data_IF_170448089087
#
_entry.id   IF_170448089087
#
_cell.length_a   1.000
_cell.length_b   1.000
_cell.length_c   1.000
_cell.angle_alpha   90.00
_cell.angle_beta   90.00
_cell.angle_gamma   90.00
#
_symmetry.space_group_name_H-M   'P 1'
#
loop_
_entity.id
_entity.type
_entity.pdbx_description
1 polymer ?
#
# COMPACT_ATOMS: atom_id res chain seq x y z
N UNK A 1 18.72 -12.73 10.64
CA UNK A 1 17.38 -13.42 10.33
C UNK A 1 17.09 -12.58 9.03
N UNK A 2 17.60 -12.94 7.67
CA UNK A 2 17.16 -12.24 6.11
C UNK A 2 15.64 -12.73 6.30
N UNK A 3 14.31 -11.49 6.36
CA UNK A 3 13.28 -11.71 6.17
C UNK A 3 13.34 -11.38 4.20
N UNK A 4 12.97 -12.84 3.51
CA UNK A 4 13.11 -12.34 2.24
C UNK A 4 12.31 -10.81 1.50
N UNK A 5 13.09 -10.30 1.12
CA UNK A 5 12.73 -8.40 0.62
C UNK A 5 11.27 -10.00 -0.80
N UNK A 6 10.42 -8.48 -0.90
CA UNK A 6 9.51 -8.66 -2.01
C UNK A 6 9.92 -9.43 -3.17
N UNK A 7 9.47 -10.50 -3.42
CA UNK A 7 9.83 -11.39 -4.63
C UNK A 7 9.59 -10.18 -5.76
N UNK A 8 11.07 -9.77 -6.47
CA UNK A 8 10.85 -8.53 -7.46
C UNK A 8 10.60 -9.07 -9.07
N UNK A 9 10.47 -10.14 -8.95
CA UNK A 9 10.52 -10.90 -10.22
C UNK A 9 9.00 -10.16 -10.80
N UNK A 10 7.98 -10.48 -10.00
CA UNK A 10 6.27 -9.54 -10.28
C UNK A 10 6.24 -8.25 -10.88
N UNK A 11 7.32 -7.86 -10.22
CA UNK A 11 7.37 -6.33 -9.82
C UNK A 11 8.40 -5.61 -11.12
N UNK A 12 9.42 -6.26 -11.41
CA UNK A 12 10.06 -5.84 -12.63
C UNK A 12 9.29 -6.32 -13.81
N UNK A 13 8.62 -7.27 -13.87
CA UNK A 13 7.27 -7.65 -15.70
C UNK A 13 6.31 -6.39 -15.65
N UNK A 14 5.78 -5.96 -13.92
CA UNK A 14 5.26 -5.09 -14.56
C UNK A 14 5.94 -3.17 -14.67
N UNK A 15 7.16 -3.30 -14.13
CA UNK A 15 7.59 -1.82 -14.50
C UNK A 15 8.22 -1.64 -16.01
N UNK A 16 8.38 -3.28 -16.61
CA UNK A 16 8.76 -2.96 -18.12
C UNK A 16 7.32 -2.89 -18.80
N UNK A 17 6.16 -3.49 -18.29
CA UNK A 17 5.04 -3.16 -19.15
C UNK A 17 4.25 -2.24 -19.12
N UNK A 18 5.02 -1.54 -18.47
CA UNK A 18 3.51 -0.32 -18.08
C UNK A 18 4.35 1.15 -18.56
N UNK A 19 4.17 2.25 -19.28
CA UNK A 19 5.16 3.76 -19.19
C UNK A 19 4.20 4.39 -17.82
N UNK A 20 3.73 4.36 -17.42
CA UNK A 20 3.14 5.16 -15.84
C UNK A 20 4.20 4.83 -14.77
N UNK A 21 3.68 5.36 -13.75
CA UNK A 21 4.80 5.27 -12.46
C UNK A 21 4.37 4.16 -11.91
N UNK A 22 5.35 3.21 -11.44
CA UNK A 22 4.73 2.05 -10.42
C UNK A 22 5.49 2.37 -9.22
N UNK A 23 4.75 2.44 -7.99
CA UNK A 23 5.21 1.97 -6.78
C UNK A 23 5.08 0.80 -5.92
N UNK A 24 5.97 0.43 -5.69
CA UNK A 24 5.98 -0.97 -5.44
C UNK A 24 5.90 -1.11 -3.62
N UNK A 25 5.46 -2.28 -3.35
CA UNK A 25 5.13 -2.55 -1.62
C UNK A 25 5.55 -3.96 -1.66
N UNK A 26 5.18 -4.17 -0.18
CA UNK A 26 5.64 -5.68 0.14
C UNK A 26 6.31 -6.04 1.20
N UNK A 27 6.47 -5.98 2.43
CA UNK A 27 7.73 -6.00 3.29
C UNK A 27 8.72 -5.62 3.58
N UNK A 28 8.56 -4.25 2.91
CA UNK A 28 9.62 -3.32 2.72
C UNK A 28 10.46 -2.67 3.91
N UNK A 29 11.92 -2.99 3.81
CA UNK A 29 12.49 -2.18 4.92
C UNK A 29 13.38 -1.13 3.67
N UNK A 30 14.30 -0.38 4.58
CA UNK A 30 15.06 0.52 3.96
C UNK A 30 16.12 0.06 2.69
N UNK A 31 16.88 -1.04 3.57
CA UNK A 31 18.15 -1.00 2.69
C UNK A 31 17.66 -1.90 1.49
N UNK A 32 15.88 -2.96 1.77
CA UNK A 32 15.76 -3.21 0.10
C UNK A 32 14.97 -2.45 -0.56
N UNK A 33 14.28 -1.71 0.23
CA UNK A 33 13.30 0.03 -0.70
C UNK A 33 14.62 0.79 -1.46
N UNK A 34 15.73 0.97 -0.79
CA UNK A 34 16.78 1.69 -1.66
C UNK A 34 17.53 0.91 -2.55
N UNK A 35 17.55 -0.47 -2.43
CA UNK A 35 18.14 -1.18 -3.25
C UNK A 35 17.76 -1.56 -4.51
N UNK A 36 16.23 -1.59 -4.80
CA UNK A 36 14.89 -1.72 -5.32
C UNK A 36 14.65 -0.28 -6.25
N UNK A 37 14.96 0.85 -5.58
CA UNK A 37 15.07 1.81 -6.20
C UNK A 37 16.15 2.47 -7.22
N UNK A 38 17.49 2.19 -6.37
CA UNK A 38 18.31 2.55 -7.15
C UNK A 38 18.82 1.78 -8.59
N UNK A 39 18.43 0.65 -8.10
CA UNK A 39 18.21 -0.63 -9.53
C UNK A 39 17.10 -0.13 -10.01
N UNK A 40 16.00 0.90 -9.93
CA UNK A 40 15.24 1.23 -11.14
C UNK A 40 13.82 0.06 -10.84
N UNK A 41 14.09 -0.89 -10.18
CA UNK A 41 12.76 -1.86 -9.92
C UNK A 41 11.30 -0.94 -9.79
N UNK A 42 11.70 0.23 -9.13
CA UNK A 42 10.43 0.59 -9.41
C UNK A 42 10.50 2.52 -8.84
N UNK A 43 9.52 3.42 -9.52
CA UNK A 43 9.54 4.92 -8.94
C UNK A 43 9.20 5.18 -7.80
N UNK A 44 8.95 4.59 -7.08
CA UNK A 44 8.63 4.91 -5.35
C UNK A 44 8.72 3.40 -4.58
N UNK A 45 8.87 3.86 -3.33
CA UNK A 45 8.43 2.21 -2.73
C UNK A 45 7.48 3.36 -1.44
N UNK A 46 6.14 1.59 -1.59
CA UNK A 46 5.47 2.20 -0.58
C UNK A 46 5.69 1.50 0.79
N UNK A 47 5.93 1.74 2.19
CA UNK A 47 6.08 1.18 3.55
C UNK A 47 4.68 1.48 4.28
N UNK A 48 4.57 0.56 4.82
CA UNK A 48 3.09 0.88 5.70
C UNK A 48 3.05 0.24 6.84
N UNK A 49 3.81 -1.30 7.50
CA UNK A 49 4.01 -1.72 8.47
C UNK A 49 5.66 -0.64 9.35
N UNK A 50 6.40 -0.40 8.44
CA UNK A 50 8.02 0.39 8.67
C UNK A 50 7.18 1.00 9.56
N UNK A 51 5.92 2.08 8.94
CA UNK A 51 5.78 3.65 9.46
C UNK A 51 5.06 3.19 10.79
N UNK A 52 4.67 2.29 10.87
CA UNK A 52 3.76 2.28 12.20
C UNK A 52 5.16 1.47 13.20
N UNK A 53 5.75 0.99 12.66
CA UNK A 53 7.11 0.74 13.73
C UNK A 53 7.73 1.79 14.11
N UNK A 54 7.96 2.48 13.26
CA UNK A 54 8.83 3.91 13.38
C UNK A 54 8.01 5.20 12.61
N UNK A 55 7.19 5.81 12.75
CA UNK A 55 6.75 7.17 12.63
C UNK A 55 8.24 8.15 12.20
N UNK A 56 8.96 7.83 12.31
CA UNK A 56 10.54 9.18 12.45
C UNK A 56 10.96 8.17 11.12
N UNK A 57 10.85 7.44 10.57
CA UNK A 57 11.29 6.27 9.48
C UNK A 57 11.82 7.35 8.63
N UNK A 58 11.14 8.10 8.28
CA UNK A 58 11.63 9.22 6.97
C UNK A 58 12.86 10.64 7.17
N UNK A 59 12.61 10.72 8.15
CA UNK A 59 13.45 11.71 9.18
C UNK A 59 15.06 10.85 9.75
N UNK A 60 14.70 9.76 10.03
CA UNK A 60 15.74 9.26 10.52
C UNK A 60 16.85 8.67 9.08
N UNK A 61 15.83 8.55 8.02
CA UNK A 61 16.71 7.46 6.49
C UNK A 61 17.34 8.96 5.96
N UNK A 62 16.51 10.26 6.10
CA UNK A 62 17.20 11.35 5.52
C UNK A 62 18.60 11.88 6.02
N UNK A 63 18.20 12.06 7.65
CA UNK A 63 19.03 12.13 8.11
C UNK A 63 20.44 11.20 8.29
N UNK A 64 20.57 9.82 7.27
CA UNK A 64 21.55 9.18 7.82
C UNK A 64 21.75 8.23 8.84
N UNK A 65 20.85 8.69 9.65
CA UNK A 65 20.69 7.22 10.85
C UNK A 65 19.72 6.13 10.69
N UNK A 66 20.09 5.56 9.94
CA UNK A 66 19.35 4.45 9.24
C UNK A 66 19.71 3.19 10.37
N UNK A 67 20.66 3.45 11.38
CA UNK A 67 20.86 2.47 12.46
C UNK A 67 19.97 2.43 13.68
N UNK A 68 19.25 3.78 13.81
CA UNK A 68 18.21 4.31 15.18
C UNK A 68 17.05 4.00 14.13
N UNK A 69 16.51 3.62 12.75
CA UNK A 69 15.18 3.10 12.24
C UNK A 69 14.73 1.58 13.65
N UNK A 70 13.72 1.82 13.88
CA UNK A 70 13.35 0.60 14.90
C UNK A 70 12.93 -0.13 13.45
N UNK A 71 13.09 -1.32 13.37
CA UNK A 71 12.76 -2.05 12.23
C UNK A 71 10.88 -2.97 12.05
N UNK A 72 10.53 -2.92 11.16
CA UNK A 72 8.80 -3.87 11.14
C UNK A 72 9.08 -5.19 11.54
N UNK A 73 9.23 -6.24 12.39
CA UNK A 73 9.18 -7.37 12.07
C UNK A 73 8.44 -8.39 11.32
N UNK A 74 7.45 -7.60 10.93
CA UNK A 74 6.03 -8.39 9.88
C UNK A 74 5.50 -9.29 10.87
N UNK A 75 5.24 -9.32 12.17
CA UNK A 75 4.71 -10.19 13.37
C UNK A 75 2.56 -9.82 12.51
N UNK A 76 2.27 -8.68 12.48
CA UNK A 76 1.16 -8.43 11.76
C UNK A 76 -0.04 -8.30 13.29
N UNK A 77 0.95 -8.32 14.84
CA UNK A 77 0.02 -8.01 15.88
C UNK A 77 0.07 -6.34 16.26
N UNK A 78 -1.28 -6.15 16.95
CA UNK A 78 -1.02 -4.78 17.00
C UNK A 78 -1.32 -3.73 15.93
N UNK A 79 -1.48 -4.03 14.63
CA UNK A 79 -1.82 -3.31 13.34
C UNK A 79 -2.69 -4.40 12.76
N UNK A 80 -2.06 -5.15 12.42
CA UNK A 80 -3.04 -5.85 11.11
C UNK A 80 -4.34 -6.70 12.19
N UNK A 81 -4.27 -7.32 13.23
CA UNK A 81 -4.96 -8.33 14.01
C UNK A 81 -5.97 -6.74 14.22
N UNK A 82 -5.30 -5.37 15.13
CA UNK A 82 -6.42 -4.69 15.44
C UNK A 82 -7.38 -4.22 14.39
N UNK A 83 -6.93 -3.92 13.69
CA UNK A 83 -7.83 -3.61 12.32
C UNK A 83 -8.88 -4.80 12.15
N UNK A 84 -8.54 -5.96 11.90
CA UNK A 84 -9.40 -7.24 11.78
C UNK A 84 -10.55 -7.52 12.74
N UNK A 85 -9.89 -7.59 14.27
CA UNK A 85 -10.28 -7.80 15.09
C UNK A 85 -11.42 -7.00 16.44
N UNK A 86 -10.40 -5.86 16.49
CA UNK A 86 -10.98 -4.67 17.07
C UNK A 86 -11.99 -3.31 16.51
N UNK A 87 -11.90 -3.53 14.95
CA UNK A 87 -12.48 -2.82 14.57
C UNK A 87 -12.57 -0.68 14.26
N UNK A 88 -12.53 -0.53 13.35
CA UNK A 88 -12.90 0.60 12.71
C UNK A 88 -14.12 -0.03 11.63
N UNK A 89 -15.31 -0.42 11.74
CA UNK A 89 -16.45 -0.94 11.20
C UNK A 89 -16.80 0.22 10.29
N UNK A 90 -16.21 1.40 10.16
CA UNK A 90 -16.69 1.88 8.75
C UNK A 90 -16.21 2.24 7.40
N UNK A 91 -16.14 1.24 6.63
CA UNK A 91 -15.79 1.16 5.40
C UNK A 91 -16.33 1.88 4.23
N UNK A 92 -15.58 2.72 3.70
CA UNK A 92 -16.03 3.38 2.63
C UNK A 92 -15.57 3.37 1.69
N UNK A 93 -15.97 1.98 0.42
CA UNK A 93 -15.83 2.17 -0.83
C UNK A 93 -15.45 3.32 -1.67
N UNK A 94 -14.52 3.79 -2.00
CA UNK A 94 -14.03 5.04 -2.95
C UNK A 94 -13.59 4.67 -4.59
N UNK A 95 -14.32 4.93 -5.22
CA UNK A 95 -14.18 4.44 -7.12
C UNK A 95 -13.93 5.90 -7.70
N UNK A 96 -13.36 6.06 -8.63
CA UNK A 96 -13.19 6.79 -9.54
C UNK A 96 -14.26 7.07 -11.01
N UNK A 97 -14.89 6.10 -10.57
CA UNK A 97 -15.63 5.92 -12.19
C UNK A 97 -16.99 6.71 -11.13
N UNK A 98 -17.92 6.76 -12.22
CA UNK A 98 -19.43 7.33 -11.76
C UNK A 98 -20.10 6.40 -11.45
N UNK A 99 -19.85 4.96 -11.44
CA UNK A 99 -20.31 3.57 -11.30
C UNK A 99 -19.62 2.80 -10.78
N UNK A 100 -20.06 1.88 -9.37
CA UNK A 100 -19.31 0.63 -9.24
C UNK A 100 -19.70 -0.56 -9.64
N UNK A 101 -18.46 -1.19 -10.23
CA UNK A 101 -18.52 -2.71 -10.51
C UNK A 101 -19.21 -2.85 -12.10
N UNK A 102 -18.23 -1.40 -12.97
CA UNK A 102 -18.44 -1.53 -14.09
C UNK A 102 -17.89 -2.64 -14.90
N UNK A 103 -16.76 -3.70 -14.37
CA UNK A 103 -15.71 -4.53 -14.56
C UNK A 103 -15.93 -5.74 -14.02
N UNK A 104 -17.52 -6.26 -13.00
CA UNK A 104 -17.74 -7.40 -12.93
C UNK A 104 -19.39 -8.02 -13.43
N UNK A 105 -19.46 -9.04 -13.78
CA UNK A 105 -20.51 -9.63 -14.61
C UNK A 105 -22.37 -9.21 -13.56
N UNK A 106 -23.10 -9.64 -14.45
CA UNK A 106 -24.50 -8.76 -13.78
C UNK A 106 -24.67 -9.63 -12.35
N UNK A 107 -24.67 -10.64 -12.53
CA UNK A 107 -24.80 -11.63 -11.51
C UNK A 107 -24.03 -10.90 -10.11
N UNK A 108 -22.67 -11.30 -10.40
CA UNK A 108 -21.72 -10.89 -9.52
C UNK A 108 -21.60 -9.07 -8.61
N UNK A 109 -22.02 -8.45 -9.40
CA UNK A 109 -22.43 -7.34 -9.40
C UNK A 109 -23.53 -6.81 -8.65
N UNK A 110 -24.44 -7.32 -9.20
CA UNK A 110 -26.32 -7.34 -8.00
C UNK A 110 -25.51 -7.70 -6.59
N UNK A 111 -24.84 -9.08 -6.38
CA UNK A 111 -24.88 -9.89 -5.21
C UNK A 111 -23.59 -8.96 -4.22
N UNK A 112 -23.03 -8.23 -4.85
CA UNK A 112 -21.58 -7.84 -4.21
C UNK A 112 -22.62 -6.31 -3.68
N UNK A 113 -23.20 -5.32 -4.41
CA UNK A 113 -23.89 -4.31 -4.51
C UNK A 113 -24.97 -4.57 -2.95
N UNK A 114 -25.71 -5.31 -3.56
CA UNK A 114 -26.51 -6.39 -1.80
C UNK A 114 -25.90 -6.43 -0.58
N UNK A 115 -24.85 -7.03 -0.56
CA UNK A 115 -23.77 -7.09 0.81
C UNK A 115 -23.13 -5.92 1.13
N UNK A 116 -22.67 -5.34 0.29
CA UNK A 116 -22.41 -3.57 0.53
C UNK A 116 -23.41 -2.65 1.08
N UNK A 117 -24.77 -2.64 0.39
CA UNK A 117 -25.52 -2.38 1.32
C UNK A 117 -26.31 -2.46 2.61
N UNK A 118 -26.17 -3.99 3.04
CA UNK A 118 -26.38 -5.05 3.95
C UNK A 118 -25.20 -4.43 5.44
N UNK A 119 -24.04 -4.42 4.97
CA UNK A 119 -22.65 -4.10 6.07
C UNK A 119 -22.54 -2.41 5.64
N UNK A 120 -23.43 -1.71 5.37
CA UNK A 120 -23.58 -0.43 6.01
C UNK A 120 -22.57 0.32 5.41
N UNK A 121 -21.71 0.05 4.10
CA UNK A 121 -20.30 0.29 3.66
C UNK A 121 -21.05 1.69 3.06
N UNK A 122 -20.22 3.24 3.40
CA UNK A 122 -20.61 4.09 2.56
C UNK A 122 -19.85 3.97 0.99
N UNK A 123 -20.84 4.40 0.08
CA UNK A 123 -19.92 4.47 -1.55
C UNK A 123 -19.71 6.03 -1.99
N UNK A 124 -18.39 6.18 -1.95
CA UNK A 124 -18.28 7.60 -2.82
C UNK A 124 -17.73 7.45 -4.45
N UNK A 125 -18.37 8.14 -5.42
CA UNK A 125 -18.17 7.89 -6.71
C UNK A 125 -17.68 8.88 -7.51
N UNK A 126 -16.86 8.90 -8.40
CA UNK A 126 -16.19 9.98 -8.79
C UNK A 126 -15.26 10.71 -8.81
N UNK A 127 -14.25 10.09 -7.12
CA UNK A 127 -13.50 10.11 -6.96
C UNK A 127 -11.95 10.71 -7.70
N UNK A 128 -11.59 11.76 -7.81
CA UNK A 128 -10.53 12.15 -8.48
C UNK A 128 -8.95 12.52 -7.42
N UNK A 129 -8.19 11.79 -7.83
CA UNK A 129 -6.64 12.16 -7.42
C UNK A 129 -5.93 13.45 -7.55
N UNK A 130 -6.41 14.28 -6.57
CA UNK A 130 -5.89 15.50 -6.82
C UNK A 130 -4.11 16.12 -6.74
N UNK A 131 -3.54 15.28 -5.89
CA UNK A 131 -1.94 15.26 -6.00
C UNK A 131 -1.46 13.99 -5.39
N UNK A 132 -0.13 13.96 -5.78
CA UNK A 132 0.46 12.67 -5.64
C UNK A 132 1.81 13.23 -4.83
N UNK A 133 1.58 13.29 -3.46
CA UNK A 133 2.61 13.53 -2.73
C UNK A 133 3.73 12.49 -2.40
N UNK A 134 4.94 12.43 -2.63
CA UNK A 134 6.19 11.26 -2.36
C UNK A 134 7.00 12.53 -1.75
N UNK A 135 7.41 11.60 -0.43
CA UNK A 135 8.63 11.93 0.15
C UNK A 135 10.03 11.02 -0.73
N UNK A 136 10.64 11.88 -1.38
CA UNK A 136 11.92 11.42 -1.89
C UNK A 136 12.89 11.54 -1.14
N UNK A 137 13.67 10.67 -0.57
CA UNK A 137 14.74 10.43 -0.15
C UNK A 137 16.23 11.18 -0.72
N UNK A 138 16.56 11.69 -0.61
CA UNK A 138 17.74 12.64 -1.39
C UNK A 138 18.91 12.56 -0.43
#
# INVERSE_FOLDING_TARGET
MEVPAADTAIWDGIKESVSIPVIMSNRMNIAVGEKIFVEGGADFIAMARPLIADPELPSKAQQGRSDEIRPCVACNQGCLDRLLTHGCKRITLVEMSNSIGKDIGPITRWSVLAYLKQHNVKIMKGAKAISRTVCIMN
#
